data_IF_717634941444
#
_entry.id   IF_717634941444
#
_cell.length_a   1.000
_cell.length_b   1.000
_cell.length_c   1.000
_cell.angle_alpha   90.00
_cell.angle_beta   90.00
_cell.angle_gamma   90.00
#
_symmetry.space_group_name_H-M   'P 1'
#
loop_
_entity.id
_entity.type
_entity.pdbx_description
1 polymer ?
#
# COMPACT_ATOMS: atom_id res chain seq x y z
N UNK A 1 11.18 1.43 -9.29
CA UNK A 1 11.67 -0.24 -10.02
C UNK A 1 10.88 -0.03 -11.32
N UNK A 2 10.79 -0.02 -12.79
CA UNK A 2 10.73 -0.09 -13.94
C UNK A 2 10.22 -1.47 -14.23
N UNK A 3 8.20 -1.59 -13.99
CA UNK A 3 7.83 -2.72 -14.41
C UNK A 3 8.39 -3.48 -15.71
N UNK A 4 8.97 -2.41 -16.95
CA UNK A 4 9.08 -2.51 -18.16
C UNK A 4 10.42 -3.48 -18.34
N UNK A 5 11.24 -3.11 -17.72
CA UNK A 5 12.87 -3.55 -17.46
C UNK A 5 12.35 -5.10 -16.29
N UNK A 6 11.82 -5.19 -15.73
CA UNK A 6 11.30 -6.26 -14.55
C UNK A 6 10.96 -7.65 -15.62
N UNK A 7 10.21 -7.55 -16.71
CA UNK A 7 9.38 -7.77 -17.85
C UNK A 7 10.20 -8.37 -19.11
N UNK A 8 11.38 -7.37 -19.55
CA UNK A 8 12.62 -7.95 -19.97
C UNK A 8 13.83 -9.14 -19.56
N UNK A 9 13.51 -9.06 -18.26
CA UNK A 9 14.28 -9.96 -17.43
C UNK A 9 13.35 -11.34 -17.08
N UNK A 10 12.18 -11.09 -16.69
CA UNK A 10 11.16 -12.08 -15.95
C UNK A 10 10.11 -11.92 -17.27
N UNK A 11 10.34 -12.41 -18.70
CA UNK A 11 9.12 -12.44 -19.15
C UNK A 11 7.89 -12.99 -19.13
N UNK A 12 7.44 -13.79 -18.03
CA UNK A 12 6.70 -14.49 -17.37
C UNK A 12 5.69 -14.18 -16.21
N UNK A 13 6.56 -13.03 -15.91
CA UNK A 13 6.37 -11.90 -14.56
C UNK A 13 4.89 -11.94 -14.82
N UNK A 14 4.26 -11.96 -13.44
CA UNK A 14 2.36 -11.37 -13.06
C UNK A 14 2.72 -10.34 -12.60
N UNK A 15 2.36 -9.32 -12.49
CA UNK A 15 2.39 -8.17 -11.76
C UNK A 15 1.07 -7.64 -10.72
N UNK A 16 1.06 -7.66 -9.72
CA UNK A 16 0.29 -7.32 -8.75
C UNK A 16 0.16 -6.62 -8.32
N UNK A 17 -0.50 -4.50 -8.80
CA UNK A 17 -0.25 -3.44 -8.04
C UNK A 17 -1.57 -3.92 -7.14
N UNK A 18 -1.21 -3.35 -5.64
CA UNK A 18 -1.53 -2.64 -4.70
C UNK A 18 -1.64 -1.51 -4.78
N UNK A 19 -2.99 -0.62 -4.53
CA UNK A 19 -3.76 0.36 -4.12
C UNK A 19 -3.66 0.75 -2.51
N UNK A 20 -3.97 1.88 -1.89
CA UNK A 20 -3.70 2.38 -0.98
C UNK A 20 -4.26 3.60 -0.72
N UNK A 21 -5.09 4.21 -0.30
CA UNK A 21 -5.04 5.93 0.29
C UNK A 21 -3.73 6.96 0.00
N UNK A 22 -3.70 7.29 -0.65
CA UNK A 22 -2.03 8.31 -0.24
C UNK A 22 -1.79 9.06 1.28
N UNK A 23 -3.17 9.33 1.82
CA UNK A 23 -2.70 10.01 2.97
C UNK A 23 -2.19 8.77 4.17
N UNK A 24 -2.82 7.74 3.97
CA UNK A 24 -2.06 6.51 4.65
C UNK A 24 -0.56 6.47 4.56
N UNK A 25 -0.79 6.36 3.16
CA UNK A 25 0.56 5.61 2.78
C UNK A 25 1.53 6.92 3.19
N UNK A 26 1.68 7.97 2.83
CA UNK A 26 2.44 8.97 2.88
C UNK A 26 3.30 8.88 4.29
N UNK A 27 2.17 8.89 4.87
CA UNK A 27 2.37 9.25 6.76
C UNK A 27 3.57 8.15 7.21
N UNK A 28 2.59 6.81 6.77
CA UNK A 28 3.01 5.71 7.48
C UNK A 28 4.71 5.67 6.77
N UNK A 29 4.80 5.74 5.21
CA UNK A 29 6.23 5.81 5.01
C UNK A 29 7.30 6.79 5.61
N UNK A 30 6.24 8.03 5.77
CA UNK A 30 7.28 9.02 6.08
C UNK A 30 7.44 8.49 7.76
N UNK A 31 6.97 8.14 9.05
CA UNK A 31 6.87 7.66 9.80
C UNK A 31 8.10 6.56 9.99
N UNK A 32 8.18 5.96 8.79
CA UNK A 32 8.83 4.90 8.94
C UNK A 32 10.08 4.91 8.78
N UNK A 33 10.40 6.20 7.72
CA UNK A 33 11.74 6.14 7.30
C UNK A 33 12.37 7.43 8.57
N UNK A 34 11.48 8.29 9.12
CA UNK A 34 12.25 9.28 10.16
C UNK A 34 12.59 8.25 11.59
N UNK A 35 11.72 7.37 11.75
CA UNK A 35 12.26 6.55 12.79
C UNK A 35 13.43 5.84 12.43
N UNK A 36 13.77 5.56 11.57
CA UNK A 36 14.94 4.93 10.92
C UNK A 36 16.32 6.03 11.06
N UNK A 37 16.01 7.18 10.36
CA UNK A 37 16.59 8.28 10.86
C UNK A 37 17.30 8.86 11.99
N UNK A 38 16.35 8.57 12.93
CA UNK A 38 16.16 8.93 14.93
C UNK A 38 17.28 8.27 15.40
N UNK A 39 17.65 6.70 14.53
CA UNK A 39 18.63 5.83 14.95
C UNK A 39 19.97 6.16 14.87
N UNK A 40 20.39 6.75 13.69
CA UNK A 40 21.49 6.90 13.30
C UNK A 40 22.29 8.67 12.94
N UNK A 41 21.25 9.42 13.46
CA UNK A 41 21.27 10.90 13.61
C UNK A 41 20.64 11.83 14.50
N UNK A 42 21.16 12.64 15.10
CA UNK A 42 20.36 13.82 16.13
C UNK A 42 20.40 14.89 15.38
N UNK A 43 20.33 14.95 14.42
CA UNK A 43 19.43 16.16 13.19
C UNK A 43 18.47 15.24 12.17
N UNK A 44 17.74 15.07 12.59
CA UNK A 44 16.11 14.82 11.92
C UNK A 44 15.43 15.73 12.01
N UNK A 45 14.47 16.01 11.04
CA UNK A 45 13.78 17.20 10.66
C UNK A 45 12.53 16.32 9.94
N UNK A 46 11.60 16.26 10.50
CA UNK A 46 10.12 15.47 10.40
C UNK A 46 9.60 16.17 8.87
N UNK A 47 9.08 17.23 9.25
CA UNK A 47 8.57 18.09 8.24
C UNK A 47 9.09 17.77 6.85
N UNK A 48 10.60 17.87 6.77
CA UNK A 48 11.82 17.11 5.79
C UNK A 48 10.64 16.29 5.25
N UNK A 49 11.41 15.33 6.07
CA UNK A 49 11.10 13.54 5.93
C UNK A 49 9.65 13.62 5.00
N UNK A 50 8.30 14.44 5.58
CA UNK A 50 7.41 13.96 5.52
C UNK A 50 7.34 15.07 3.93
N UNK A 51 7.92 16.15 2.98
CA UNK A 51 7.51 16.36 1.86
C UNK A 51 8.74 15.19 1.19
N UNK A 52 9.75 15.21 1.62
CA UNK A 52 10.59 13.75 0.45
C UNK A 52 9.92 12.72 0.52
N UNK A 53 8.96 12.50 1.24
CA UNK A 53 7.84 10.83 1.28
C UNK A 53 6.84 11.42 0.30
N UNK A 54 6.28 12.28 0.19
CA UNK A 54 5.15 12.89 -0.93
C UNK A 54 5.93 12.96 -2.00
N UNK A 55 7.04 13.63 -2.32
CA UNK A 55 7.58 13.55 -3.32
C UNK A 55 7.99 11.95 -4.11
N UNK A 56 8.28 11.25 -3.41
CA UNK A 56 9.15 9.80 -3.64
C UNK A 56 7.57 9.35 -4.23
N UNK A 57 6.50 9.01 -3.06
CA UNK A 57 5.39 8.61 -3.73
C UNK A 57 4.14 9.14 -4.82
N UNK A 58 4.87 10.39 -4.89
CA UNK A 58 3.88 10.69 -6.21
C UNK A 58 4.99 10.49 -7.76
N UNK A 59 6.39 10.64 -7.54
CA UNK A 59 7.25 9.99 -8.61
C UNK A 59 6.92 8.44 -8.75
N UNK A 60 6.79 7.42 -7.87
CA UNK A 60 6.11 6.28 -7.77
C UNK A 60 4.81 6.12 -8.86
N UNK A 61 4.41 6.56 -8.22
CA UNK A 61 2.62 6.60 -8.91
C UNK A 61 3.01 7.25 -10.14
N UNK A 62 3.72 8.36 -10.76
CA UNK A 62 3.87 8.66 -11.91
C UNK A 62 4.35 7.64 -12.69
N UNK A 63 5.39 7.06 -12.40
CA UNK A 63 5.95 5.67 -12.90
C UNK A 63 5.56 5.02 -12.87
N UNK A 64 4.89 4.51 -11.91
CA UNK A 64 3.97 2.88 -12.32
C UNK A 64 2.75 3.58 -13.72
N UNK A 65 2.16 4.39 -13.60
CA UNK A 65 1.13 4.60 -14.64
C UNK A 65 1.54 4.88 -15.83
N UNK A 66 3.02 5.56 -15.86
CA UNK A 66 3.40 5.81 -17.25
C UNK A 66 4.04 4.32 -17.96
N UNK A 67 4.15 3.27 -17.06
CA UNK A 67 4.65 2.12 -17.65
C UNK A 67 3.78 0.62 -17.79
N UNK A 68 2.17 1.28 -17.23
CA UNK A 68 1.06 0.11 -17.65
C UNK A 68 0.93 -0.31 -19.13
N UNK A 69 1.19 0.74 -20.01
CA UNK A 69 1.03 0.77 -21.31
C UNK A 69 1.84 -0.32 -21.44
N UNK A 70 2.68 -0.61 -21.39
CA UNK A 70 3.70 -1.46 -21.75
C UNK A 70 3.65 -2.71 -21.18
N UNK A 71 2.71 -2.75 -19.95
CA UNK A 71 2.42 -4.38 -19.73
C UNK A 71 0.99 -4.68 -20.55
N UNK A 72 0.91 -6.26 -21.12
CA UNK A 72 -0.05 -6.68 -21.46
C UNK A 72 -1.05 -7.09 -19.66
N UNK A 73 -1.96 -6.65 -20.55
CA UNK A 73 -3.10 -6.65 -19.09
C UNK A 73 -3.56 -7.92 -18.94
N UNK A 74 -3.21 -9.19 -19.81
CA UNK A 74 -3.56 -10.31 -18.97
C UNK A 74 -2.03 -11.04 -17.66
N UNK A 75 -1.32 -9.69 -17.50
CA UNK A 75 0.09 -10.24 -17.23
C UNK A 75 -0.09 -8.74 -15.88
N UNK A 76 -1.03 -8.42 -15.41
CA UNK A 76 -1.28 -7.40 -14.54
C UNK A 76 -2.85 -7.16 -13.47
N UNK A 77 -2.88 -6.74 -12.25
CA UNK A 77 -4.08 -7.14 -11.65
C UNK A 77 -4.04 -6.04 -10.52
N UNK A 78 -5.17 -5.20 -10.22
CA UNK A 78 -5.28 -4.50 -9.44
C UNK A 78 -6.07 -4.59 -8.43
N UNK A 79 -5.65 -4.40 -7.03
CA UNK A 79 -5.83 -5.30 -5.50
C UNK A 79 -6.20 -4.00 -5.09
N UNK A 80 -6.69 -3.63 -4.36
CA UNK A 80 -7.20 -2.48 -2.96
C UNK A 80 -7.01 -3.05 -1.79
N UNK A 81 -6.30 -2.28 -1.01
CA UNK A 81 -5.91 -2.80 0.33
C UNK A 81 -7.04 -3.07 1.42
N UNK A 82 -7.78 -2.20 0.79
CA UNK A 82 -9.26 -2.27 1.83
C UNK A 82 -9.83 -3.54 1.51
N UNK A 83 -10.10 -3.24 0.39
CA UNK A 83 -10.61 -5.15 -0.22
C UNK A 83 -9.64 -6.42 0.57
N UNK A 84 -8.66 -6.22 1.01
CA UNK A 84 -7.82 -7.21 1.93
C UNK A 84 -8.37 -7.04 3.00
N UNK A 85 -8.31 -6.35 3.56
CA UNK A 85 -8.81 -6.30 5.30
C UNK A 85 -9.93 -6.60 4.94
N UNK A 86 -11.07 -6.39 4.06
CA UNK A 86 -12.62 -6.65 4.65
C UNK A 86 -13.19 -7.77 4.03
N UNK A 87 -12.68 -7.97 2.87
CA UNK A 87 -12.59 -9.29 2.28
C UNK A 87 -11.22 -10.32 1.71
N UNK A 88 -10.88 -10.61 2.90
CA UNK A 88 -9.43 -10.99 2.29
C UNK A 88 -9.36 -12.72 1.33
N UNK A 89 -10.28 -13.15 1.98
CA UNK A 89 -10.65 -14.11 0.98
C UNK A 89 -10.64 -14.14 -0.56
N UNK A 90 -11.79 -13.49 -0.66
CA UNK A 90 -12.15 -12.85 -2.15
C UNK A 90 -11.26 -12.65 -2.77
N UNK A 91 -10.63 -11.42 -1.97
CA UNK A 91 -9.51 -10.60 -2.41
C UNK A 91 -8.29 -11.83 -3.32
N UNK A 92 -7.82 -12.89 -2.31
CA UNK A 92 -6.82 -13.41 -2.53
C UNK A 92 -7.31 -15.21 -3.49
N UNK A 93 -8.74 -14.98 -3.69
CA UNK A 93 -9.63 -16.13 -4.64
C UNK A 93 -8.93 -14.83 -5.82
N UNK A 94 -9.27 -14.29 -6.38
CA UNK A 94 -8.55 -13.24 -7.62
C UNK A 94 -7.59 -13.04 -7.55
N UNK A 95 -6.92 -13.21 -6.82
CA UNK A 95 -5.13 -13.07 -6.64
C UNK A 95 -4.69 -14.74 -7.47
N UNK A 96 -5.11 -15.37 -7.26
CA UNK A 96 -5.14 -16.99 -7.48
C UNK A 96 -5.63 -17.24 -8.64
N UNK A 97 -6.84 -16.90 -8.85
CA UNK A 97 -7.19 -16.86 -10.18
C UNK A 97 -6.49 -15.95 -11.38
N UNK A 98 -6.02 -15.40 -11.02
CA UNK A 98 -4.92 -14.55 -11.96
C UNK A 98 -3.79 -14.89 -12.09
N UNK A 99 -2.66 -15.45 -11.13
CA UNK A 99 -1.94 -16.29 -11.20
C UNK A 99 -2.22 -18.13 -11.82
N UNK A 100 -3.24 -18.68 -11.76
CA UNK A 100 -3.68 -19.53 -12.66
C UNK A 100 -3.43 -21.17 -11.29
N UNK A 101 -3.84 -20.42 -10.29
CA UNK A 101 -2.97 -21.61 -9.57
C UNK A 101 -4.72 -21.59 -8.54
N UNK A 102 -4.15 -23.11 -7.59
CA UNK A 102 -5.37 -23.55 -7.15
C UNK A 102 -5.11 -22.41 -5.56
N UNK A 103 -6.34 -22.28 -5.36
CA UNK A 103 -6.22 -21.53 -3.55
C UNK A 103 -6.37 -22.31 -2.27
N UNK A 104 -7.33 -23.66 -2.66
CA UNK A 104 -7.74 -24.23 -1.51
C UNK A 104 -6.64 -24.86 -0.67
N UNK A 105 -5.73 -25.33 -1.45
CA UNK A 105 -4.44 -25.88 -0.64
C UNK A 105 -3.76 -25.14 0.19
N UNK A 106 -3.74 -23.26 0.20
CA UNK A 106 -2.96 -22.24 0.67
C UNK A 106 -4.48 -22.01 2.21
N UNK A 107 -5.26 -21.91 1.93
CA UNK A 107 -6.43 -21.15 2.97
C UNK A 107 -5.97 -21.63 4.27
N UNK A 108 -5.89 -23.15 4.57
CA UNK A 108 -5.66 -22.97 5.71
C UNK A 108 -4.72 -22.41 6.61
N UNK A 109 -3.29 -22.28 6.34
CA UNK A 109 -1.90 -21.40 6.36
C UNK A 109 -2.40 -20.11 6.36
N UNK A 110 -3.12 -19.51 5.40
CA UNK A 110 -3.70 -18.25 5.40
C UNK A 110 -4.48 -18.28 6.87
N UNK A 111 -5.62 -18.74 7.18
CA UNK A 111 -5.72 -18.52 7.97
C UNK A 111 -5.37 -18.57 9.78
N UNK A 112 -4.66 -19.71 9.50
CA UNK A 112 -3.31 -19.76 10.94
C UNK A 112 -2.84 -18.13 11.27
N UNK A 113 -1.98 -17.76 9.62
CA UNK A 113 -1.60 -16.30 9.88
C UNK A 113 -1.91 -15.27 10.28
N UNK A 114 -3.55 -15.13 10.04
CA UNK A 114 -4.56 -14.27 10.18
C UNK A 114 -4.60 -14.43 11.89
N UNK A 115 -4.98 -15.38 12.69
CA UNK A 115 -5.33 -15.79 13.63
C UNK A 115 -4.69 -15.16 14.53
N UNK A 116 -3.31 -16.15 14.33
CA UNK A 116 -1.95 -15.54 14.88
C UNK A 116 -1.76 -14.08 15.07
N UNK A 117 -1.85 -13.19 14.23
CA UNK A 117 -1.56 -11.77 13.83
C UNK A 117 -2.69 -11.28 14.79
N UNK A 118 -3.98 -11.68 14.79
CA UNK A 118 -4.80 -10.97 15.69
C UNK A 118 -4.88 -11.39 17.07
N UNK A 119 -4.04 -12.29 17.20
CA UNK A 119 -3.65 -12.71 18.76
C UNK A 119 -2.66 -12.09 19.27
N UNK A 120 -1.50 -11.40 18.15
CA UNK A 120 -0.37 -10.05 18.44
C UNK A 120 -0.86 -9.10 19.11
N UNK A 121 -0.84 -8.68 19.95
CA UNK A 121 -1.86 -7.55 20.26
C UNK A 121 -0.47 -6.52 19.94
N UNK A 122 -0.35 -5.95 18.62
CA UNK A 122 0.53 -4.95 18.49
C UNK A 122 0.19 -3.39 18.57
N UNK A 123 0.65 -2.69 19.34
CA UNK A 123 -0.06 -1.33 20.13
C UNK A 123 0.17 -0.88 18.44
N UNK A 124 -1.10 0.01 18.33
CA UNK A 124 -1.18 0.70 16.94
C UNK A 124 0.08 1.79 16.78
N UNK A 125 0.76 1.49 15.98
CA UNK A 125 1.46 2.68 15.30
C UNK A 125 0.84 3.80 15.04
N UNK A 126 0.58 4.61 15.58
CA UNK A 126 -0.04 5.97 15.46
C UNK A 126 0.88 6.86 15.01
N UNK A 127 0.29 7.75 13.64
CA UNK A 127 1.59 8.71 12.76
C UNK A 127 -0.14 9.23 12.34
N UNK A 128 0.80 10.64 12.11
CA UNK A 128 -0.49 11.50 11.13
C UNK A 128 0.07 12.45 10.13
N UNK A 129 0.10 12.91 9.32
CA UNK A 129 0.26 13.95 7.84
C UNK A 129 1.24 15.30 8.79
N UNK A 130 0.31 15.82 9.81
CA UNK A 130 0.57 16.98 10.54
C UNK A 130 2.54 16.66 11.35
N UNK A 131 1.74 15.75 11.88
CA UNK A 131 3.96 15.09 12.24
C UNK A 131 4.51 15.59 11.42
N UNK A 132 4.66 15.08 10.26
CA UNK A 132 5.59 15.01 9.29
C UNK A 132 5.28 16.61 8.36
N UNK A 133 4.65 17.76 8.84
CA UNK A 133 4.08 18.86 8.61
C UNK A 133 3.19 18.74 7.27
N UNK A 134 2.66 17.86 6.99
CA UNK A 134 1.85 17.54 5.87
C UNK A 134 0.47 17.81 5.95
N UNK A 135 0.08 19.22 5.36
CA UNK A 135 -1.76 19.00 4.92
C UNK A 135 -2.31 17.94 4.35
N UNK A 136 -3.64 17.62 4.83
CA UNK A 136 -4.41 16.29 4.29
C UNK A 136 -4.98 16.65 3.09
N UNK A 137 -5.60 17.67 3.39
CA UNK A 137 -5.76 18.56 1.56
C UNK A 137 -4.54 18.65 1.03
N UNK A 138 -3.51 19.18 1.10
CA UNK A 138 -2.31 18.93 0.17
C UNK A 138 -1.96 17.62 -0.34
N UNK A 139 -1.89 16.80 0.27
CA UNK A 139 -1.58 15.48 0.38
C UNK A 139 -2.88 14.53 -0.99
N UNK A 140 -4.46 14.81 -0.65
CA UNK A 140 -5.78 14.82 -1.24
C UNK A 140 -5.79 15.54 -2.56
N UNK A 141 -5.52 16.75 -2.32
CA UNK A 141 -4.90 17.15 -4.02
C UNK A 141 -4.06 16.54 -4.82
N UNK A 142 -2.77 16.41 -4.51
CA UNK A 142 -2.04 15.84 -5.26
C UNK A 142 -2.33 14.78 -5.92
N UNK A 143 -2.96 13.69 -4.97
CA UNK A 143 -3.16 12.40 -5.79
C UNK A 143 -4.91 12.23 -6.16
N UNK A 144 -5.91 13.15 -6.42
CA UNK A 144 -6.87 13.00 -6.65
C UNK A 144 -7.11 12.06 -7.83
N UNK A 145 -6.73 12.74 -8.82
CA UNK A 145 -6.28 11.94 -10.28
C UNK A 145 -5.96 10.27 -10.20
N UNK A 146 -4.90 10.06 -9.38
CA UNK A 146 -4.40 8.54 -9.02
C UNK A 146 -6.01 8.15 -8.41
N UNK A 147 -6.30 8.47 -6.85
CA UNK A 147 -7.57 8.28 -6.21
C UNK A 147 -8.51 8.15 -6.98
N UNK A 148 -8.90 8.64 -8.33
CA UNK A 148 -10.11 8.98 -8.54
C UNK A 148 -10.16 7.49 -10.00
N UNK A 149 -8.81 7.28 -11.03
CA UNK A 149 -8.85 6.38 -11.40
C UNK A 149 -8.26 5.17 -11.17
N UNK A 150 -8.21 5.03 -9.81
CA UNK A 150 -7.90 3.64 -9.28
C UNK A 150 -9.20 3.08 -8.07
N UNK A 151 -10.25 4.19 -7.91
CA UNK A 151 -11.27 3.89 -7.25
C UNK A 151 -10.90 3.82 -5.68
N UNK A 152 -9.94 4.01 -5.38
CA UNK A 152 -9.34 4.43 -4.07
C UNK A 152 -10.45 5.07 -3.40
N UNK A 153 -10.92 4.04 -1.95
CA UNK A 153 -11.76 4.71 -1.03
C UNK A 153 -10.94 5.74 -0.09
N UNK A 154 -11.63 7.16 -0.20
CA UNK A 154 -10.73 8.27 0.71
C UNK A 154 -12.00 8.50 1.48
N UNK A 155 -10.98 8.44 2.62
CA UNK A 155 -11.69 8.49 4.14
C UNK A 155 -11.57 8.07 5.51
N UNK A 156 -10.96 6.71 5.24
CA UNK A 156 -10.64 5.82 6.36
C UNK A 156 -9.50 6.73 7.29
N UNK A 157 -10.30 6.79 8.14
CA UNK A 157 -8.86 8.05 9.31
C UNK A 157 -7.74 7.46 9.47
N UNK A 158 -6.59 7.76 9.46
CA UNK A 158 -5.30 7.04 9.37
C UNK A 158 -4.90 5.68 10.75
N UNK A 159 -5.70 6.26 11.91
CA UNK A 159 -6.02 5.68 13.15
C UNK A 159 -6.68 4.64 13.30
N UNK A 160 -7.73 4.33 12.32
CA UNK A 160 -8.60 3.33 12.36
C UNK A 160 -8.25 2.12 11.81
N UNK A 161 -7.44 2.29 10.29
CA UNK A 161 -7.00 0.94 9.74
C UNK A 161 -6.69 -0.48 10.82
N UNK A 162 -6.60 -0.03 12.00
CA UNK A 162 -6.79 -1.54 12.78
C UNK A 162 -7.83 -2.20 13.37
N UNK A 163 -9.03 -1.40 13.50
CA UNK A 163 -10.47 -1.57 13.83
C UNK A 163 -11.06 -2.45 13.15
N UNK A 164 -10.63 -2.93 12.20
CA UNK A 164 -11.86 -4.35 11.13
C UNK A 164 -11.29 -5.40 11.72
N UNK A 165 -10.45 -5.64 12.34
CA UNK A 165 -9.69 -7.12 12.66
C UNK A 165 -10.78 -7.72 13.48
N UNK A 166 -11.40 -6.73 14.13
CA UNK A 166 -12.06 -7.49 15.41
C UNK A 166 -13.85 -7.72 15.13
N UNK A 167 -14.00 -7.69 14.28
CA UNK A 167 -15.90 -7.72 14.15
C UNK A 167 -15.82 -9.41 12.99
N UNK A 168 -16.11 -10.48 13.97
CA UNK A 168 -17.27 -11.79 13.13
C UNK A 168 -16.39 -13.10 13.58
#
# INVERSE_FOLDING_TARGET
LAPPALLEVLPDARLIFTHRDPKQFVASAASLAWNQQIIYSDHCDAARTGREWLGKTATMIERMRSSRDMIPANRMIDIQYEDMESDWRGTMERVYRFLGLDMAPAIPAMQRYLDRSARLKRRPHRYSLEQFGLREQEVSERFADYTETYGIPTGTPISDAKRLRSGA
#
